data_IF_945081366633
#
_entry.id   IF_945081366633
#
_cell.length_a   1.000
_cell.length_b   1.000
_cell.length_c   1.000
_cell.angle_alpha   90.00
_cell.angle_beta   90.00
_cell.angle_gamma   90.00
#
_symmetry.space_group_name_H-M   'P 1'
#
loop_
_entity.id
_entity.type
_entity.pdbx_description
1 polymer ?
#
# COMPACT_ATOMS: atom_id res chain seq x y z
N UNK A 1 7.13 48.89 30.65
CA UNK A 1 8.42 48.37 30.99
C UNK A 1 9.10 48.11 30.19
N UNK A 2 10.64 48.44 30.11
CA UNK A 2 11.43 48.45 29.36
C UNK A 2 12.25 47.14 29.00
N UNK A 3 12.27 47.02 28.31
CA UNK A 3 13.85 46.09 27.81
C UNK A 3 13.78 44.66 28.02
N UNK A 4 14.61 43.67 26.95
CA UNK A 4 16.15 43.93 26.57
C UNK A 4 16.10 43.17 25.22
N UNK A 5 16.88 43.39 24.53
CA UNK A 5 17.29 42.74 23.05
C UNK A 5 18.52 41.77 23.23
N UNK A 6 18.71 40.71 22.77
CA UNK A 6 20.12 39.71 22.42
C UNK A 6 19.84 38.90 21.19
N UNK A 7 20.79 39.80 20.57
CA UNK A 7 21.27 39.35 19.29
C UNK A 7 22.37 38.29 19.46
N UNK A 8 23.17 37.68 18.79
CA UNK A 8 24.39 37.31 18.93
C UNK A 8 24.15 36.49 17.80
N UNK A 9 25.62 37.57 16.95
CA UNK A 9 26.37 37.21 15.71
C UNK A 9 27.86 36.11 15.68
N UNK A 10 28.39 35.36 15.02
CA UNK A 10 29.62 35.43 14.81
C UNK A 10 29.54 33.41 14.93
N UNK A 11 30.54 32.79 14.27
CA UNK A 11 31.59 33.03 13.14
C UNK A 11 31.87 32.09 12.34
N UNK A 12 32.01 32.53 11.47
CA UNK A 12 32.81 31.33 10.06
C UNK A 12 34.20 30.66 10.85
N UNK A 13 34.58 29.47 10.84
CA UNK A 13 36.04 29.21 10.91
C UNK A 13 36.16 27.92 9.81
N UNK A 14 36.72 28.10 8.64
CA UNK A 14 37.67 26.68 7.87
C UNK A 14 39.13 26.60 8.68
N UNK A 15 38.96 25.12 8.97
CA UNK A 15 40.17 24.59 8.97
C UNK A 15 40.24 23.25 8.30
N UNK A 16 41.65 23.33 7.05
CA UNK A 16 41.87 22.67 6.31
C UNK A 16 42.67 21.66 6.47
N UNK A 17 43.21 20.26 6.87
CA UNK A 17 43.89 19.44 6.42
C UNK A 17 45.15 18.85 7.69
N UNK A 18 45.64 17.97 7.91
CA UNK A 18 46.19 16.63 7.73
C UNK A 18 46.37 15.96 8.74
N UNK A 19 46.31 14.73 8.00
CA UNK A 19 46.36 13.32 8.50
C UNK A 19 47.29 12.72 10.14
N UNK A 20 46.54 11.51 9.91
CA UNK A 20 47.46 10.47 11.13
C UNK A 20 46.85 9.17 10.98
N UNK A 21 47.46 7.97 9.94
CA UNK A 21 47.07 6.62 10.16
C UNK A 21 47.04 5.89 11.27
N UNK A 22 45.87 4.98 11.61
CA UNK A 22 46.14 3.91 12.67
C UNK A 22 45.11 3.12 13.17
N UNK A 23 44.80 2.40 12.34
CA UNK A 23 44.49 0.82 13.07
C UNK A 23 43.61 0.65 14.04
N UNK A 24 42.56 0.57 14.25
CA UNK A 24 41.99 -0.64 15.26
C UNK A 24 40.68 -0.06 16.55
N UNK A 25 38.85 -0.45 15.09
CA UNK A 25 38.04 -0.28 16.34
C UNK A 25 37.27 -0.94 15.74
N UNK A 26 36.75 -1.83 16.35
CA UNK A 26 35.85 -3.31 15.64
C UNK A 26 34.53 -2.75 15.23
N UNK A 27 34.13 -2.34 14.29
CA UNK A 27 33.08 -2.40 14.07
C UNK A 27 32.13 -4.10 14.04
N UNK A 28 31.05 -3.86 14.39
CA UNK A 28 30.14 -5.14 14.25
C UNK A 28 30.34 -5.29 12.76
N UNK A 29 30.39 -6.34 12.11
CA UNK A 29 29.88 -6.46 10.91
C UNK A 29 28.59 -7.61 11.30
N UNK A 30 27.15 -7.03 10.92
CA UNK A 30 26.25 -7.64 10.25
C UNK A 30 26.62 -8.37 9.29
N UNK A 31 27.07 -9.68 9.12
CA UNK A 31 26.76 -10.53 8.13
C UNK A 31 25.72 -10.52 7.39
N UNK A 32 25.60 -9.76 6.22
CA UNK A 32 24.28 -10.07 5.39
C UNK A 32 25.17 -10.96 4.60
N UNK A 33 24.95 -11.96 4.69
CA UNK A 33 24.84 -13.32 4.20
C UNK A 33 24.67 -13.09 2.35
N UNK A 34 24.83 -12.24 1.78
CA UNK A 34 24.49 -11.58 0.32
C UNK A 34 24.59 -13.18 -0.60
N UNK A 35 23.66 -13.74 -0.72
CA UNK A 35 22.83 -14.47 -2.22
C UNK A 35 23.83 -13.72 -3.10
N UNK A 36 24.75 -14.64 -4.19
CA UNK A 36 24.43 -13.96 -5.37
C UNK A 36 23.22 -13.67 -5.77
N UNK A 37 23.06 -12.14 -6.22
CA UNK A 37 21.95 -11.23 -6.94
C UNK A 37 21.60 -12.19 -8.48
N UNK A 38 21.12 -13.37 -8.59
CA UNK A 38 20.37 -13.65 -9.72
C UNK A 38 19.54 -12.93 -10.31
N UNK A 39 19.32 -12.81 -11.92
CA UNK A 39 18.81 -11.43 -12.10
C UNK A 39 17.33 -11.97 -12.07
N UNK A 40 16.60 -12.05 -10.77
CA UNK A 40 15.71 -12.47 -10.63
C UNK A 40 14.60 -11.42 -10.48
N UNK A 41 13.37 -10.85 -11.74
CA UNK A 41 12.44 -9.64 -11.82
C UNK A 41 12.14 -9.30 -10.64
N UNK A 42 11.64 -7.89 -9.76
CA UNK A 42 11.27 -7.54 -9.05
C UNK A 42 9.72 -8.24 -8.83
N UNK A 43 9.56 -8.92 -7.46
CA UNK A 43 7.85 -8.93 -7.71
C UNK A 43 6.61 -8.05 -7.87
N UNK A 44 5.56 -8.78 -8.56
CA UNK A 44 4.00 -7.97 -9.18
C UNK A 44 3.76 -7.23 -8.03
N UNK A 45 4.00 -7.63 -6.81
CA UNK A 45 3.01 -7.72 -5.71
C UNK A 45 3.44 -5.85 -4.80
N UNK A 46 4.30 -5.54 -5.58
CA UNK A 46 5.12 -4.24 -4.80
C UNK A 46 4.23 -3.20 -5.24
N UNK A 47 3.80 -1.82 -4.53
CA UNK A 47 2.74 -1.11 -4.63
C UNK A 47 3.08 -0.27 -6.27
N UNK A 48 4.52 0.02 -6.56
CA UNK A 48 4.87 0.10 -7.67
C UNK A 48 4.78 -0.40 -9.02
N UNK A 49 4.61 -1.69 -8.90
CA UNK A 49 4.95 -2.81 -10.30
C UNK A 49 3.19 -2.97 -10.51
N UNK A 50 2.55 -2.76 -9.63
CA UNK A 50 1.16 -2.25 -9.72
C UNK A 50 0.56 -1.58 -10.29
N UNK A 51 -0.94 -1.52 -10.70
CA UNK A 51 -2.18 -0.73 -10.93
C UNK A 51 -2.97 -0.92 -10.33
N UNK A 52 -4.34 -0.44 -9.46
CA UNK A 52 -5.29 -0.64 -9.42
C UNK A 52 -6.46 0.04 -9.36
N UNK A 53 -7.33 -0.49 -9.95
CA UNK A 53 -8.56 0.68 -10.46
C UNK A 53 -9.92 -0.01 -9.86
N UNK A 54 -10.48 1.30 -9.58
CA UNK A 54 -12.01 0.92 -8.77
C UNK A 54 -12.79 0.72 -10.08
N UNK A 55 -13.91 0.41 -10.10
CA UNK A 55 -15.19 0.47 -10.73
C UNK A 55 -16.37 0.38 -10.42
N UNK A 56 -17.34 0.42 -10.28
CA UNK A 56 -18.63 0.00 -9.80
C UNK A 56 -19.70 -1.13 -10.84
N UNK A 57 -19.83 -1.84 -10.03
CA UNK A 57 -20.66 -3.17 -10.45
C UNK A 57 -21.56 -3.54 -10.58
N UNK A 58 -23.13 -4.15 -10.78
CA UNK A 58 -23.75 -4.23 -10.39
C UNK A 58 -24.39 -4.64 -9.45
N UNK A 59 -25.25 -3.45 -8.89
CA UNK A 59 -25.86 -3.52 -7.41
C UNK A 59 -26.68 -4.22 -6.70
N UNK A 60 -26.83 -5.11 -5.78
CA UNK A 60 -28.06 -5.72 -5.23
C UNK A 60 -28.97 -5.43 -4.84
N UNK A 61 -29.97 -6.02 -4.01
CA UNK A 61 -30.98 -5.37 -3.05
C UNK A 61 -30.18 -5.45 -1.62
N UNK A 62 -30.15 -3.89 -1.47
CA UNK A 62 -29.43 -3.96 0.32
C UNK A 62 -27.94 -3.36 0.09
N UNK A 63 -27.17 -3.78 -1.52
CA UNK A 63 -25.81 -3.35 -1.18
C UNK A 63 -25.46 -2.74 -2.84
N UNK A 64 -24.93 -1.25 -2.73
CA UNK A 64 -23.51 -1.10 -3.99
C UNK A 64 -22.35 -2.25 -3.78
N UNK A 65 -22.39 -2.43 -5.07
CA UNK A 65 -21.20 -3.09 -5.45
C UNK A 65 -19.63 -2.35 -6.08
N UNK A 66 -18.61 -2.43 -5.83
CA UNK A 66 -17.46 -2.21 -6.57
C UNK A 66 -16.43 -3.12 -7.02
N UNK A 67 -15.64 -2.66 -7.56
CA UNK A 67 -14.60 -3.94 -7.97
C UNK A 67 -13.21 -2.92 -7.98
N UNK A 68 -12.74 -3.50 -7.04
CA UNK A 68 -10.54 -2.98 -7.53
C UNK A 68 -10.22 -4.42 -8.39
N UNK A 69 -9.84 -4.06 -9.51
CA UNK A 69 -9.42 -4.67 -10.47
C UNK A 69 -7.60 -4.45 -10.35
N UNK A 70 -6.59 -5.09 -10.00
CA UNK A 70 -5.03 -5.01 -9.78
C UNK A 70 -4.77 -5.19 -10.86
N UNK A 71 -3.80 -5.05 -12.06
CA UNK A 71 -2.35 -5.42 -12.90
C UNK A 71 -1.58 -5.02 -13.09
N UNK A 72 -0.84 -6.22 -12.53
CA UNK A 72 0.59 -6.13 -12.71
C UNK A 72 1.09 -5.20 -14.48
N UNK A 73 2.41 -4.71 -14.23
CA UNK A 73 3.08 -4.24 -14.88
C UNK A 73 4.06 -5.25 -15.57
N UNK A 74 4.22 -5.47 -16.90
CA UNK A 74 5.02 -6.48 -17.79
C UNK A 74 6.82 -6.16 -17.03
N UNK A 75 7.36 -7.85 -17.12
CA UNK A 75 8.22 -8.09 -16.83
C UNK A 75 9.02 -7.78 -15.03
N UNK A 76 7.93 -7.93 -14.40
CA UNK A 76 8.12 -8.17 -12.85
C UNK A 76 7.54 -10.13 -13.05
N UNK A 77 7.93 -10.63 -11.65
CA UNK A 77 7.77 -11.52 -11.18
C UNK A 77 6.50 -12.05 -10.56
N UNK A 78 5.44 -12.88 -11.15
CA UNK A 78 4.30 -13.37 -9.99
C UNK A 78 4.60 -13.61 -8.97
N UNK A 79 3.61 -13.35 -8.03
CA UNK A 79 3.35 -13.94 -6.82
C UNK A 79 1.92 -13.80 -6.28
N UNK A 80 2.00 -14.88 -4.97
CA UNK A 80 0.76 -14.93 -4.18
C UNK A 80 0.37 -14.47 -3.65
N UNK A 81 -1.43 -14.26 -3.66
CA UNK A 81 -2.12 -13.41 -2.41
C UNK A 81 -3.04 -13.98 -2.25
N UNK A 82 -3.46 -13.84 -0.77
CA UNK A 82 -4.26 -14.51 -0.38
C UNK A 82 -5.35 -13.85 0.75
N UNK A 83 -6.48 -13.76 0.75
CA UNK A 83 -7.54 -13.87 1.53
C UNK A 83 -7.97 -11.93 1.13
N UNK A 84 -8.58 -11.25 1.57
CA UNK A 84 -8.97 -9.80 1.81
C UNK A 84 -7.87 -9.02 2.11
N UNK A 85 -7.54 -7.51 1.27
CA UNK A 85 -6.83 -6.35 1.71
C UNK A 85 -7.21 -6.03 3.17
N UNK A 86 -6.12 -5.57 3.89
CA UNK A 86 -6.22 -5.26 5.18
C UNK A 86 -5.68 -3.83 5.28
N UNK A 87 -5.72 -2.76 6.52
CA UNK A 87 -5.71 -1.49 6.94
C UNK A 87 -5.98 -0.75 5.67
N UNK A 88 -7.49 -1.09 4.82
CA UNK A 88 -8.45 -0.75 3.94
C UNK A 88 -9.05 1.24 4.15
N UNK A 89 -8.74 2.02 3.97
CA UNK A 89 -8.61 3.41 3.88
C UNK A 89 -9.15 4.17 2.67
N UNK A 90 -9.94 5.03 3.08
CA UNK A 90 -10.99 5.29 2.03
C UNK A 90 -10.54 6.94 2.22
N UNK A 91 -10.54 7.70 0.85
CA UNK A 91 -10.12 9.16 0.38
C UNK A 91 -11.01 9.75 -0.50
N UNK A 92 -11.61 10.96 -0.15
CA UNK A 92 -12.14 11.96 -1.54
C UNK A 92 -11.12 12.71 -1.64
N UNK A 93 -10.63 12.94 -2.56
CA UNK A 93 -9.62 14.36 -2.86
C UNK A 93 -8.32 14.86 -1.52
N UNK A 94 -7.73 13.35 -1.38
CA UNK A 94 -6.96 13.60 -0.16
C UNK A 94 -7.22 13.98 1.59
N UNK A 95 -8.32 13.68 1.45
CA UNK A 95 -9.67 13.43 2.65
C UNK A 95 -9.75 12.25 2.73
N UNK A 96 -9.16 11.88 4.19
CA UNK A 96 -9.25 10.39 4.59
C UNK A 96 -11.06 10.44 5.22
N UNK A 97 -11.69 9.55 4.71
CA UNK A 97 -13.25 8.80 5.33
C UNK A 97 -12.76 7.97 6.36
N UNK A 98 -13.46 8.15 7.02
CA UNK A 98 -13.41 7.61 8.89
C UNK A 98 -14.30 6.48 9.00
N UNK A 99 -14.30 5.86 7.31
CA UNK A 99 -14.95 4.62 7.57
C UNK A 99 -14.25 3.05 7.82
N UNK A 100 -14.26 2.24 8.47
CA UNK A 100 -13.60 1.43 8.92
C UNK A 100 -14.44 0.08 8.20
N UNK A 101 -13.63 -0.70 7.39
CA UNK A 101 -14.09 -1.64 6.49
C UNK A 101 -14.02 -3.01 7.31
N UNK A 102 -14.57 -4.43 7.24
CA UNK A 102 -15.00 -5.31 7.62
C UNK A 102 -14.34 -6.65 6.17
N UNK A 103 -14.46 -7.10 6.73
CA UNK A 103 -14.09 -8.51 5.54
C UNK A 103 -14.90 -9.60 5.31
N UNK A 104 -15.61 -9.98 4.20
CA UNK A 104 -16.80 -11.33 3.91
C UNK A 104 -16.00 -11.91 3.28
N UNK A 105 -16.52 -13.25 3.32
CA UNK A 105 -16.28 -14.39 2.26
C UNK A 105 -15.12 -14.92 3.05
N UNK A 106 -14.62 -16.10 2.24
CA UNK A 106 -13.69 -17.11 2.87
C UNK A 106 -12.23 -16.53 2.61
N UNK A 107 -11.77 -16.63 3.48
CA UNK A 107 -9.77 -16.09 3.40
C UNK A 107 -8.82 -16.57 3.12
N UNK A 108 -8.99 -17.86 2.57
CA UNK A 108 -8.14 -19.26 2.70
C UNK A 108 -7.32 -19.25 1.57
N UNK A 109 -8.59 -18.57 0.24
CA UNK A 109 -7.88 -18.92 -1.18
C UNK A 109 -6.59 -17.89 -1.04
N UNK A 110 -5.86 -19.11 -2.23
CA UNK A 110 -4.27 -17.96 -2.82
C UNK A 110 -4.88 -17.95 -4.64
N UNK A 111 -4.41 -16.76 -4.87
CA UNK A 111 -4.09 -16.54 -6.01
C UNK A 111 -2.78 -16.11 -6.64
N UNK A 112 -2.74 -16.33 -8.08
CA UNK A 112 -1.46 -15.74 -8.67
C UNK A 112 -1.83 -14.94 -9.84
N UNK A 113 -1.13 -13.43 -8.84
CA UNK A 113 -0.83 -12.14 -9.50
C UNK A 113 0.28 -11.66 -9.94
N UNK A 114 0.37 -10.99 -11.49
CA UNK A 114 1.71 -11.19 -12.38
C UNK A 114 0.90 -10.65 -13.65
N UNK A 115 1.80 -10.46 -14.22
CA UNK A 115 1.55 -9.94 -15.82
C UNK A 115 0.90 -11.01 -16.39
N UNK A 116 0.03 -10.20 -17.62
CA UNK A 116 -0.94 -11.04 -18.12
C UNK A 116 -2.14 -11.62 -17.21
N UNK A 117 -2.23 -11.29 -15.39
CA UNK A 117 -3.02 -12.27 -14.64
C UNK A 117 -3.42 -11.64 -14.00
N UNK A 118 -4.57 -10.70 -14.03
CA UNK A 118 -5.29 -9.40 -13.58
C UNK A 118 -6.12 -10.19 -12.20
N UNK A 119 -5.88 -9.44 -10.90
CA UNK A 119 -7.07 -10.18 -10.20
C UNK A 119 -7.70 -9.01 -9.81
N UNK A 120 -8.77 -9.28 -8.56
CA UNK A 120 -9.63 -8.06 -8.25
C UNK A 120 -10.22 -8.78 -6.97
N UNK A 121 -10.72 -7.79 -5.96
CA UNK A 121 -11.50 -7.64 -4.92
C UNK A 121 -12.74 -7.09 -5.05
N UNK A 122 -13.55 -7.33 -4.50
CA UNK A 122 -14.61 -6.73 -4.49
C UNK A 122 -15.22 -5.66 -2.93
N UNK A 123 -15.49 -4.38 -3.06
CA UNK A 123 -16.45 -4.07 -1.96
C UNK A 123 -17.65 -3.80 -1.74
N UNK A 124 -18.14 -4.28 -0.72
CA UNK A 124 -19.96 -4.24 -0.58
C UNK A 124 -20.09 -3.19 0.14
N UNK A 125 -21.12 -2.15 -0.43
CA UNK A 125 -21.46 -0.92 0.49
C UNK A 125 -22.87 -0.95 1.10
N UNK A 126 -23.24 -0.83 2.11
CA UNK A 126 -24.68 -0.92 2.23
C UNK A 126 -25.40 0.30 1.85
N UNK A 127 -26.93 -0.14 1.07
CA UNK A 127 -27.38 0.86 0.54
C UNK A 127 -28.39 1.63 1.21
N UNK A 128 -27.20 2.41 1.75
CA UNK A 128 -28.15 3.33 3.14
C UNK A 128 -28.22 4.78 2.41
N UNK A 129 -28.92 5.72 2.72
CA UNK A 129 -29.00 7.33 2.30
C UNK A 129 -27.80 8.28 3.03
N UNK A 130 -26.88 7.47 3.36
CA UNK A 130 -26.04 8.20 4.57
C UNK A 130 -24.83 8.15 3.90
N UNK A 131 -24.23 7.45 2.64
CA UNK A 131 -22.95 7.00 2.22
C UNK A 131 -21.81 8.16 1.77
N UNK A 132 -20.69 8.43 1.87
CA UNK A 132 -19.96 9.02 1.72
C UNK A 132 -19.17 9.21 0.63
N UNK A 133 -19.14 10.20 -0.62
CA UNK A 133 -18.04 9.55 -1.48
C UNK A 133 -16.81 9.80 -1.07
N UNK A 134 -15.86 8.71 -2.02
CA UNK A 134 -14.60 8.29 -1.97
C UNK A 134 -14.18 8.25 -3.25
N UNK A 135 -12.94 8.62 -4.01
CA UNK A 135 -11.96 8.57 -5.31
C UNK A 135 -10.93 7.54 -5.00
N UNK A 136 -10.49 7.20 -4.38
CA UNK A 136 -9.12 6.70 -3.79
C UNK A 136 -9.71 5.38 -2.35
N UNK A 137 -8.60 4.39 -2.47
CA UNK A 137 -8.82 3.57 -1.78
C UNK A 137 -6.95 3.03 -1.60
N UNK A 138 -6.65 3.17 -0.21
CA UNK A 138 -5.66 2.46 0.35
C UNK A 138 -5.81 1.33 0.76
N UNK A 139 -4.75 0.09 0.63
CA UNK A 139 -4.69 -0.82 1.31
C UNK A 139 -3.78 -1.64 1.20
N UNK A 140 -3.14 -2.73 1.96
CA UNK A 140 -2.11 -3.38 2.04
C UNK A 140 -2.48 -5.00 2.02
N UNK A 141 -1.61 -5.37 0.84
CA UNK A 141 -1.80 -7.22 0.69
C UNK A 141 -1.97 -7.90 1.43
N UNK A 142 -1.91 -9.12 1.33
CA UNK A 142 -1.54 -10.49 2.03
C UNK A 142 -0.89 -10.98 0.73
N UNK A 143 0.17 -12.06 1.31
CA UNK A 143 0.53 -13.06 1.04
C UNK A 143 -0.07 -14.30 2.31
N UNK A 144 0.03 -15.62 1.47
CA UNK A 144 -0.45 -16.59 2.38
C UNK A 144 0.74 -16.64 3.69
N UNK A 145 1.66 -16.26 3.56
CA UNK A 145 3.04 -16.41 4.83
C UNK A 145 2.38 -14.99 5.64
N UNK A 146 1.62 -14.09 5.10
CA UNK A 146 1.72 -12.87 6.22
C UNK A 146 1.31 -11.64 5.56
N UNK A 147 1.82 -10.21 6.12
CA UNK A 147 1.61 -9.32 5.13
C UNK A 147 2.37 -9.15 4.00
N UNK A 148 2.24 -8.06 2.93
CA UNK A 148 2.93 -7.92 2.01
C UNK A 148 3.72 -6.55 2.20
N UNK A 149 4.83 -6.15 2.39
CA UNK A 149 5.18 -5.02 3.00
C UNK A 149 4.86 -3.96 1.92
N UNK A 150 4.37 -2.39 2.31
CA UNK A 150 4.15 -1.96 0.90
C UNK A 150 2.53 -1.73 1.01
N UNK A 151 2.21 -0.25 0.76
CA UNK A 151 0.53 0.29 0.67
C UNK A 151 0.27 0.48 -0.95
N UNK A 152 -1.10 -0.12 -1.26
CA UNK A 152 -1.38 -0.21 -2.53
C UNK A 152 -1.91 1.07 -2.60
N UNK A 153 -2.51 1.43 -3.54
CA UNK A 153 -3.37 2.41 -3.71
C UNK A 153 -4.56 2.11 -5.53
N UNK A 154 -5.70 2.13 -5.40
CA UNK A 154 -6.76 2.05 -5.90
C UNK A 154 -7.33 3.09 -6.52
N UNK A 155 -7.59 3.60 -7.66
CA UNK A 155 -8.03 5.33 -8.02
C UNK A 155 -9.97 4.65 -8.83
N UNK A 156 -10.33 5.35 -8.75
CA UNK A 156 -11.93 5.12 -9.19
C UNK A 156 -13.27 5.86 -8.00
N UNK A 157 -14.24 6.38 -8.61
CA UNK A 157 -15.38 7.03 -7.73
C UNK A 157 -15.66 5.65 -7.25
N UNK A 158 -16.16 6.10 -6.13
CA UNK A 158 -16.94 4.77 -5.05
C UNK A 158 -17.81 5.69 -3.89
N UNK A 159 -18.61 5.44 -3.33
CA UNK A 159 -19.64 5.91 -2.34
C UNK A 159 -18.30 4.68 -1.11
N UNK A 160 -18.53 5.48 0.31
CA UNK A 160 -18.31 3.99 1.49
C UNK A 160 -19.23 4.38 2.67
N UNK A 161 -19.78 4.09 3.36
CA UNK A 161 -20.55 3.49 4.51
C UNK A 161 -20.09 2.64 5.65
N UNK A 162 -20.79 3.22 6.59
CA UNK A 162 -20.98 1.87 7.64
C UNK A 162 -21.08 0.69 7.78
N UNK A 163 -20.42 -0.50 7.62
CA UNK A 163 -20.99 -1.49 7.07
C UNK A 163 -20.12 -1.66 6.22
N UNK A 164 -19.38 -1.02 5.07
CA UNK A 164 -18.67 -1.40 4.27
C UNK A 164 -17.58 -2.49 4.54
N UNK A 165 -17.74 -3.59 3.51
CA UNK A 165 -17.23 -5.03 3.51
C UNK A 165 -16.27 -4.98 2.69
N UNK A 166 -15.10 -5.85 2.73
CA UNK A 166 -13.82 -6.21 1.68
C UNK A 166 -13.66 -7.55 1.32
N UNK A 167 -14.21 -8.36 0.35
CA UNK A 167 -14.23 -9.38 -0.08
C UNK A 167 -12.87 -9.75 -0.50
N UNK A 168 -12.16 -11.51 -0.31
CA UNK A 168 -10.97 -11.85 -0.66
C UNK A 168 -10.59 -11.31 -2.01
N UNK A 169 -9.44 -11.59 -2.47
CA UNK A 169 -8.67 -11.15 -3.58
C UNK A 169 -9.17 -12.86 -4.65
N UNK A 170 -9.38 -12.25 -5.69
CA UNK A 170 -9.59 -13.29 -7.04
C UNK A 170 -9.18 -13.46 -8.14
N UNK A 171 -9.30 -14.17 -8.39
CA UNK A 171 -8.58 -14.39 -10.45
C UNK A 171 -9.47 -13.73 -11.53
N UNK A 172 -8.52 -12.86 -11.87
CA UNK A 172 -9.62 -12.47 -12.95
C UNK A 172 -9.68 -10.79 -13.04
N UNK A 173 -10.47 -10.10 -13.74
CA UNK A 173 -10.57 -8.81 -14.31
C UNK A 173 -12.21 -8.19 -14.18
#
# INVERSE_FOLDING_TARGET
MMRTTGKIVGTAAAVALVGAVGVGGGVAQASSTATPAGNEAPSACRPANHTAKITAAPATAGHHHYRVTLTAAPGYDPCRLAGSPIDVRFYHHGSLKGVTAGHYGAQGTVVTFGPGHPVHFDIQVPNTGGGAPADEADFTLKAPGGVIPGESTAYGRLTVDVGTVIGPVRPGA
#
